data_IF_963933157699
#
_entry.id   IF_963933157699
#
_cell.length_a   1.000
_cell.length_b   1.000
_cell.length_c   1.000
_cell.angle_alpha   90.00
_cell.angle_beta   90.00
_cell.angle_gamma   90.00
#
_symmetry.space_group_name_H-M   'P 1'
#
loop_
_entity.id
_entity.type
_entity.pdbx_description
1 polymer ?
#
# COMPACT_ATOMS: atom_id res chain seq x y z
N UNK A 1 5.32 -23.06 7.25
CA UNK A 1 4.01 -23.61 6.44
C UNK A 1 2.77 -22.71 6.30
N UNK A 2 2.28 -22.38 7.71
CA UNK A 2 0.91 -21.82 8.55
C UNK A 2 0.93 -20.50 7.71
N UNK A 3 2.12 -19.63 8.17
CA UNK A 3 1.68 -18.19 7.37
C UNK A 3 2.28 -18.04 5.99
N UNK A 4 1.97 -19.24 4.92
CA UNK A 4 2.20 -18.81 3.68
C UNK A 4 0.21 -19.31 3.27
N UNK A 5 -0.48 -19.98 3.81
CA UNK A 5 -1.87 -20.52 3.96
C UNK A 5 -2.24 -19.32 4.51
N UNK A 6 -2.15 -18.89 5.58
CA UNK A 6 -2.93 -17.70 6.15
C UNK A 6 -2.84 -16.82 5.20
N UNK A 7 -2.01 -16.08 4.97
CA UNK A 7 -2.00 -15.24 4.02
C UNK A 7 -2.85 -15.39 2.47
N UNK A 8 -2.60 -16.79 1.88
CA UNK A 8 -3.62 -17.17 0.81
C UNK A 8 -4.97 -16.84 0.85
N UNK A 9 -5.73 -17.79 2.43
CA UNK A 9 -7.08 -16.90 2.23
C UNK A 9 -7.67 -15.31 2.74
N UNK A 10 -6.70 -14.61 2.93
CA UNK A 10 -6.99 -13.63 3.09
C UNK A 10 -7.28 -12.83 1.99
N UNK A 11 -6.15 -12.90 0.88
CA UNK A 11 -6.14 -12.86 -0.51
C UNK A 11 -7.58 -13.01 -1.13
N UNK A 12 -7.81 -14.66 -1.11
CA UNK A 12 -8.60 -15.05 -1.99
C UNK A 12 -9.97 -14.80 -1.30
N UNK A 13 -9.95 -13.95 -0.55
CA UNK A 13 -11.45 -13.70 0.05
C UNK A 13 -11.54 -12.18 -0.18
N UNK A 14 -10.40 -11.75 -0.76
CA UNK A 14 -10.67 -10.26 -1.34
C UNK A 14 -10.64 -9.23 -0.15
N UNK A 15 -9.54 -9.45 1.14
CA UNK A 15 -9.99 -8.33 2.39
C UNK A 15 -8.47 -8.25 2.06
N UNK A 16 -7.72 -8.46 1.47
CA UNK A 16 -6.14 -7.89 1.37
C UNK A 16 -5.66 -7.84 -0.23
N UNK A 17 -4.71 -7.22 -0.56
CA UNK A 17 -4.08 -6.79 -1.66
C UNK A 17 -2.44 -6.59 -1.30
N UNK A 18 -2.14 -7.69 -2.12
CA UNK A 18 -0.40 -8.38 -2.39
C UNK A 18 0.01 -7.42 -3.26
N UNK A 19 0.93 -6.58 -2.90
CA UNK A 19 1.18 -5.84 -4.16
C UNK A 19 3.07 -5.73 -3.95
N UNK A 20 3.41 -6.34 -5.05
CA UNK A 20 4.75 -7.10 -5.57
C UNK A 20 5.64 -5.68 -5.18
N UNK A 21 6.58 -5.72 -5.02
CA UNK A 21 7.59 -4.93 -4.81
C UNK A 21 8.79 -4.46 -6.31
N UNK A 22 9.04 -3.57 -7.09
CA UNK A 22 9.99 -3.26 -7.93
C UNK A 22 11.40 -2.77 -7.72
N UNK A 23 12.61 -3.45 -7.76
CA UNK A 23 13.94 -2.03 -7.48
C UNK A 23 13.98 -1.41 -8.49
N UNK A 24 13.82 -1.40 -9.58
CA UNK A 24 13.75 -0.21 -10.99
C UNK A 24 12.39 0.12 -11.29
N UNK A 25 11.93 0.96 -11.41
CA UNK A 25 11.23 1.24 -12.26
C UNK A 25 11.44 1.46 -14.17
N UNK A 26 11.84 0.27 -14.30
CA UNK A 26 12.19 -0.08 -15.80
C UNK A 26 11.22 -0.68 -16.26
N UNK A 27 10.79 -0.80 -17.94
CA UNK A 27 10.00 -1.47 -18.36
C UNK A 27 10.63 -2.88 -19.06
N UNK A 28 9.70 -3.90 -18.99
CA UNK A 28 8.77 -4.33 -18.26
C UNK A 28 8.41 -4.44 -16.48
N UNK A 29 8.23 -3.46 -16.22
CA UNK A 29 8.19 -3.47 -14.22
C UNK A 29 8.28 -4.81 -13.49
N UNK A 30 7.74 -5.97 -14.71
CA UNK A 30 7.77 -6.95 -13.46
C UNK A 30 8.88 -7.85 -14.25
N UNK A 31 9.61 -7.57 -14.82
CA UNK A 31 11.52 -8.24 -14.58
C UNK A 31 11.92 -7.56 -13.57
N UNK A 32 11.64 -6.56 -12.84
CA UNK A 32 12.44 -5.95 -11.68
C UNK A 32 11.78 -6.43 -10.61
N UNK A 33 10.61 -7.19 -10.22
CA UNK A 33 10.07 -7.41 -9.28
C UNK A 33 11.36 -8.35 -8.60
N UNK A 34 11.16 -7.87 -7.09
CA UNK A 34 11.69 -8.34 -6.24
C UNK A 34 10.64 -9.53 -5.09
N UNK A 35 11.49 -10.34 -3.87
CA UNK A 35 10.92 -11.21 -3.02
C UNK A 35 9.83 -9.73 -1.74
N UNK A 36 10.44 -8.77 -2.21
CA UNK A 36 9.24 -7.82 -1.10
C UNK A 36 8.18 -7.99 -1.83
N UNK A 37 6.78 -7.33 -0.72
CA UNK A 37 5.61 -6.74 -1.20
C UNK A 37 5.20 -5.87 0.27
N UNK A 38 4.05 -5.49 -0.47
CA UNK A 38 3.47 -4.56 0.57
C UNK A 38 2.22 -5.06 0.70
N UNK A 39 1.31 -5.00 1.88
CA UNK A 39 -0.22 -5.91 1.90
C UNK A 39 -0.97 -4.64 2.21
N UNK A 40 -2.08 -4.67 1.67
CA UNK A 40 -3.11 -3.30 1.39
C UNK A 40 -4.41 -4.26 2.09
N UNK A 41 -5.06 -3.24 2.73
CA UNK A 41 -6.43 -3.57 3.36
C UNK A 41 -7.19 -3.79 2.48
N UNK A 42 -8.86 -3.57 2.11
CA UNK A 42 -9.95 -3.26 1.34
C UNK A 42 -10.27 -2.53 1.28
N UNK A 43 -10.26 -1.44 2.38
CA UNK A 43 -10.84 0.16 2.75
C UNK A 43 -9.71 1.31 3.27
N UNK A 44 -10.07 1.95 2.53
CA UNK A 44 -9.18 3.28 3.48
C UNK A 44 -9.48 3.64 4.99
N UNK A 45 -11.23 3.51 5.15
CA UNK A 45 -11.62 4.49 6.06
C UNK A 45 -11.49 3.01 7.08
N UNK A 46 -11.71 1.98 6.96
CA UNK A 46 -11.37 0.91 7.96
C UNK A 46 -10.05 0.65 8.12
N UNK A 47 -8.81 0.84 7.66
CA UNK A 47 -7.59 1.20 7.90
C UNK A 47 -7.56 2.53 9.02
N UNK A 48 -8.45 3.52 8.06
CA UNK A 48 -8.31 4.79 9.65
C UNK A 48 -8.85 4.16 10.69
N UNK A 49 -9.67 3.95 11.00
CA UNK A 49 -10.38 3.30 12.26
C UNK A 49 -9.82 2.11 12.93
N UNK A 50 -8.83 1.33 12.18
CA UNK A 50 -8.18 0.47 12.79
C UNK A 50 -6.44 1.29 13.11
N UNK A 51 -6.53 2.45 12.79
CA UNK A 51 -5.33 3.04 13.02
C UNK A 51 -5.25 4.12 14.39
N UNK A 52 -6.71 3.98 15.01
CA UNK A 52 -6.98 5.12 16.21
C UNK A 52 -6.85 6.66 15.59
N UNK A 53 -7.10 6.73 14.63
CA UNK A 53 -7.14 8.27 14.36
C UNK A 53 -8.15 9.02 14.50
N UNK A 54 -7.76 10.09 15.44
CA UNK A 54 -8.98 11.32 15.60
C UNK A 54 -8.65 11.91 14.38
N UNK A 55 -10.34 11.57 13.96
CA UNK A 55 -11.11 11.60 12.46
C UNK A 55 -10.37 13.77 12.61
N UNK A 56 -10.41 14.35 13.84
CA UNK A 56 -10.03 16.00 13.77
C UNK A 56 -8.67 16.07 12.73
N UNK A 57 -7.47 14.67 13.51
CA UNK A 57 -6.28 14.48 12.88
C UNK A 57 -6.46 15.13 10.83
N UNK A 58 -7.29 14.05 10.75
CA UNK A 58 -7.57 14.15 8.97
C UNK A 58 -7.79 15.64 8.61
N UNK A 59 -8.24 16.49 9.50
CA UNK A 59 -9.04 17.53 8.87
C UNK A 59 -8.01 18.53 9.95
N UNK A 60 -7.26 18.75 10.64
CA UNK A 60 -6.42 19.62 11.01
C UNK A 60 -4.94 19.74 10.80
N UNK A 61 -4.78 18.32 9.96
CA UNK A 61 -3.29 18.44 9.41
C UNK A 61 -2.01 18.41 10.53
N UNK A 62 -2.42 18.09 11.79
CA UNK A 62 -1.37 17.72 12.92
C UNK A 62 0.33 17.05 12.49
N UNK A 63 1.23 17.01 13.00
CA UNK A 63 2.39 16.59 12.62
C UNK A 63 2.52 15.31 12.76
N UNK A 64 1.63 14.74 13.71
CA UNK A 64 1.58 13.63 13.86
C UNK A 64 0.83 12.41 12.48
N UNK A 65 0.27 13.46 11.66
CA UNK A 65 -0.40 12.94 10.59
C UNK A 65 0.87 13.06 9.22
N UNK A 66 1.61 13.21 9.43
CA UNK A 66 2.54 13.12 8.43
C UNK A 66 3.23 11.85 7.97
N UNK A 67 3.42 10.74 8.63
CA UNK A 67 3.68 9.30 8.58
C UNK A 67 2.09 8.85 8.52
N UNK A 68 1.01 8.99 8.88
CA UNK A 68 -0.15 8.44 8.44
C UNK A 68 -0.68 8.71 7.30
N UNK A 69 -0.18 10.01 6.98
CA UNK A 69 -0.69 10.62 5.19
C UNK A 69 0.12 9.51 4.50
N UNK A 70 0.90 8.81 4.94
CA UNK A 70 1.83 7.99 3.78
C UNK A 70 0.52 6.88 3.44
N UNK A 71 0.63 6.00 4.34
CA UNK A 71 -0.23 4.81 3.90
C UNK A 71 -1.53 5.26 3.64
N UNK A 72 -2.67 6.04 4.64
CA UNK A 72 -3.51 5.96 3.83
C UNK A 72 -3.42 6.98 2.66
N UNK A 73 -2.68 7.71 2.10
CA UNK A 73 -2.68 7.98 0.40
C UNK A 73 -2.21 6.85 -0.18
N UNK A 74 -1.56 5.63 -0.38
CA UNK A 74 -1.24 4.48 -0.58
C UNK A 74 -1.77 3.67 -0.82
N UNK A 75 -2.83 3.33 0.04
CA UNK A 75 -4.02 2.87 0.72
C UNK A 75 -4.81 3.56 -0.53
N UNK A 76 -5.54 4.20 -0.54
CA UNK A 76 -6.69 5.46 -1.33
C UNK A 76 -5.89 5.32 -2.56
N UNK A 77 -4.87 5.80 -3.15
CA UNK A 77 -4.23 5.24 -4.54
C UNK A 77 -4.06 4.11 -5.11
N UNK A 78 -4.31 2.92 -4.22
CA UNK A 78 -4.24 1.62 -4.56
C UNK A 78 -5.64 1.51 -5.18
N UNK A 79 -6.69 1.46 -4.19
CA UNK A 79 -7.99 1.12 -4.17
C UNK A 79 -8.64 1.89 -5.55
N UNK A 80 -8.02 3.17 -5.78
CA UNK A 80 -8.57 3.96 -7.43
C UNK A 80 -7.87 2.69 -8.29
N UNK A 81 -6.22 2.53 -8.27
CA UNK A 81 -5.75 2.21 -9.45
C UNK A 81 -6.33 0.79 -9.55
N UNK A 82 -6.78 -0.11 -9.12
CA UNK A 82 -7.10 -1.98 -8.70
C UNK A 82 -8.58 -1.27 -9.49
N UNK A 83 -9.36 0.04 -9.50
CA UNK A 83 -10.82 0.17 -9.83
C UNK A 83 -10.70 0.89 -11.62
N UNK A 84 -9.84 1.36 -11.68
CA UNK A 84 -9.44 2.76 -12.70
C UNK A 84 -8.85 2.14 -13.90
N UNK A 85 -7.95 0.79 -13.81
CA UNK A 85 -7.15 -0.15 -14.89
C UNK A 85 -7.10 -1.33 -14.67
N UNK A 86 -6.04 -2.08 -15.71
CA UNK A 86 -6.24 -3.75 -15.58
C UNK A 86 -4.93 -4.13 -15.41
N UNK A 87 -3.90 -3.08 -15.34
CA UNK A 87 -2.38 -3.27 -15.43
C UNK A 87 -2.07 -3.62 -14.07
N UNK A 88 -0.73 -4.75 -13.87
CA UNK A 88 -0.59 -5.21 -12.89
C UNK A 88 -0.07 -3.86 -11.95
N UNK A 89 -0.25 -3.78 -10.77
CA UNK A 89 0.04 -2.75 -9.77
C UNK A 89 1.61 -3.09 -9.22
N UNK A 90 2.39 -1.77 -8.85
CA UNK A 90 3.39 -2.34 -8.53
C UNK A 90 4.30 -1.13 -7.19
N UNK A 91 4.81 -1.24 -6.14
CA UNK A 91 5.63 -0.53 -5.11
C UNK A 91 6.68 -0.41 -5.89
N UNK A 92 7.19 1.28 -5.88
CA UNK A 92 8.66 1.54 -5.94
C UNK A 92 9.41 2.24 -4.68
N UNK A 93 10.81 1.53 -4.79
CA UNK A 93 11.52 1.86 -3.79
C UNK A 93 11.29 3.28 -4.15
N UNK A 94 11.23 4.02 -2.56
CA UNK A 94 11.09 5.35 -2.39
C UNK A 94 12.91 5.29 -1.66
N UNK A 95 13.90 5.75 -2.93
CA UNK A 95 15.29 5.94 -2.73
C UNK A 95 14.58 7.42 -2.02
N UNK A 96 14.96 7.93 -0.74
CA UNK A 96 15.30 9.80 0.35
C UNK A 96 16.20 9.95 -0.64
N UNK A 97 15.76 10.94 -1.22
CA UNK A 97 16.67 12.31 -2.42
C UNK A 97 17.61 12.40 -0.94
N UNK A 98 19.01 12.13 -1.53
CA UNK A 98 19.90 12.59 -0.77
C UNK A 98 19.75 14.56 -1.07
N UNK A 99 19.40 14.82 0.40
CA UNK A 99 19.67 16.30 0.81
C UNK A 99 21.07 16.96 0.09
N UNK A 100 21.26 17.17 -1.29
CA UNK A 100 22.35 18.21 -1.23
C UNK A 100 21.83 19.44 -0.89
#
# INVERSE_FOLDING_TARGET
MSLILERHWLKDSGLVYSVPRVKKPHLPLSAYRDNAFKLYGLDVGLLAAQSNLDASVLLEGNRIFTEFKGSLTEQYVLQQLIVTQENPVFIGQLKKAQQR
#
